data_IF_254331734477
#
_entry.id   IF_254331734477
#
_cell.length_a   1.000
_cell.length_b   1.000
_cell.length_c   1.000
_cell.angle_alpha   90.00
_cell.angle_beta   90.00
_cell.angle_gamma   90.00
#
_symmetry.space_group_name_H-M   'P 1'
#
loop_
_entity.id
_entity.type
_entity.pdbx_description
1 polymer ?
#
# COMPACT_ATOMS: atom_id res chain seq x y z
N UNK A 1 -33.60 12.88 -13.03
CA UNK A 1 -33.36 13.98 -12.65
C UNK A 1 -31.83 14.54 -12.86
N UNK A 2 -31.11 14.11 -12.03
CA UNK A 2 -29.36 14.77 -11.62
C UNK A 2 -28.99 14.63 -13.15
N UNK A 3 -28.92 13.23 -14.02
CA UNK A 3 -28.48 12.25 -15.12
C UNK A 3 -28.66 13.68 -16.19
N UNK A 4 -29.84 14.00 -16.35
CA UNK A 4 -30.65 15.09 -17.81
C UNK A 4 -29.26 16.58 -17.21
N UNK A 5 -29.48 16.92 -15.99
CA UNK A 5 -28.81 17.96 -15.89
C UNK A 5 -27.38 18.13 -15.97
N UNK A 6 -26.86 16.62 -15.95
CA UNK A 6 -25.51 16.74 -16.21
C UNK A 6 -25.40 15.90 -17.90
N UNK A 7 -26.18 15.88 -18.20
CA UNK A 7 -25.72 15.80 -19.87
C UNK A 7 -25.88 17.33 -20.64
N UNK A 8 -26.58 18.06 -19.90
CA UNK A 8 -26.68 19.43 -20.50
C UNK A 8 -25.95 19.82 -20.13
N UNK A 9 -25.22 19.66 -18.88
CA UNK A 9 -23.73 20.62 -18.19
C UNK A 9 -22.38 19.98 -19.38
N UNK A 10 -22.20 18.35 -19.42
CA UNK A 10 -21.37 17.78 -20.22
C UNK A 10 -21.61 18.17 -22.18
N UNK A 11 -23.10 18.45 -22.42
CA UNK A 11 -22.56 19.00 -23.60
C UNK A 11 -21.92 20.51 -24.10
N UNK A 12 -22.37 21.49 -22.65
CA UNK A 12 -21.91 22.75 -22.39
C UNK A 12 -20.55 23.08 -22.44
N UNK A 13 -20.18 22.30 -21.90
CA UNK A 13 -18.54 21.93 -21.43
C UNK A 13 -17.66 21.56 -22.83
N UNK A 14 -18.06 20.43 -23.04
CA UNK A 14 -17.59 19.95 -24.60
C UNK A 14 -17.42 20.71 -25.58
N UNK A 15 -18.34 21.81 -25.94
CA UNK A 15 -18.55 22.87 -26.68
C UNK A 15 -17.34 23.86 -26.66
N UNK A 16 -16.57 23.81 -27.47
CA UNK A 16 -15.11 24.30 -27.96
C UNK A 16 -15.63 25.82 -28.34
N UNK A 17 -16.60 25.92 -29.27
CA UNK A 17 -17.06 27.21 -29.44
C UNK A 17 -18.13 28.11 -27.86
N UNK A 18 -17.74 27.81 -26.78
CA UNK A 18 -18.53 28.19 -26.08
C UNK A 18 -17.40 29.49 -25.06
N UNK A 19 -17.69 30.47 -24.57
CA UNK A 19 -16.34 31.20 -23.85
C UNK A 19 -17.02 30.51 -22.34
N UNK A 20 -15.39 30.52 -22.15
CA UNK A 20 -15.05 29.99 -20.52
C UNK A 20 -16.17 30.59 -19.26
N UNK A 21 -15.96 31.76 -19.38
CA UNK A 21 -17.29 32.59 -18.43
C UNK A 21 -18.67 31.42 -18.45
N UNK A 22 -18.56 31.75 -19.26
CA UNK A 22 -20.71 30.24 -19.79
C UNK A 22 -20.40 29.53 -19.20
N UNK A 23 -19.37 28.39 -19.27
CA UNK A 23 -18.45 26.91 -18.73
C UNK A 23 -18.83 27.20 -17.22
N UNK A 24 -18.26 28.17 -16.98
CA UNK A 24 -18.03 28.27 -15.38
C UNK A 24 -19.12 28.73 -14.79
N UNK A 25 -20.27 29.40 -15.56
CA UNK A 25 -21.24 29.11 -14.88
C UNK A 25 -22.12 28.40 -14.73
N UNK A 26 -22.31 27.73 -15.47
CA UNK A 26 -23.05 26.38 -15.89
C UNK A 26 -22.38 25.43 -14.89
N UNK A 27 -21.35 25.21 -14.33
CA UNK A 27 -21.29 24.18 -13.33
C UNK A 27 -21.41 24.70 -12.05
N UNK A 28 -21.15 26.04 -11.77
CA UNK A 28 -21.83 26.84 -10.86
C UNK A 28 -23.36 26.62 -10.30
N UNK A 29 -24.36 26.52 -11.23
CA UNK A 29 -25.33 26.90 -11.08
C UNK A 29 -25.33 25.32 -10.88
N UNK A 30 -25.11 24.24 -11.89
CA UNK A 30 -25.26 22.51 -11.44
C UNK A 30 -24.80 22.49 -10.33
N UNK A 31 -23.46 22.71 -9.70
CA UNK A 31 -22.85 22.57 -8.75
C UNK A 31 -24.01 23.21 -6.93
N UNK A 32 -24.92 23.92 -7.62
CA UNK A 32 -25.86 24.34 -6.47
C UNK A 32 -27.27 23.50 -6.24
N UNK A 33 -27.41 23.05 -7.56
CA UNK A 33 -28.77 22.60 -7.48
C UNK A 33 -28.45 21.05 -7.30
N UNK A 34 -26.73 20.50 -7.12
CA UNK A 34 -26.68 18.91 -6.58
C UNK A 34 -26.49 19.62 -5.14
N UNK A 35 -25.98 20.71 -4.50
CA UNK A 35 -25.82 20.65 -3.14
C UNK A 35 -27.35 20.65 -2.53
N UNK A 36 -28.83 21.72 -3.27
CA UNK A 36 -29.85 21.36 -2.58
C UNK A 36 -30.02 20.46 -2.96
N UNK A 37 -29.74 19.07 -3.43
CA UNK A 37 -30.49 18.04 -3.34
C UNK A 37 -30.06 17.20 -2.21
N UNK A 38 -28.73 17.45 -2.19
CA UNK A 38 -27.84 16.58 -0.98
C UNK A 38 -28.63 17.67 0.43
N UNK A 39 -28.76 18.60 0.56
CA UNK A 39 -29.59 19.04 1.79
C UNK A 39 -30.57 18.42 1.92
N UNK A 40 -31.67 18.20 0.67
CA UNK A 40 -32.70 17.53 1.16
C UNK A 40 -32.85 16.49 1.19
N UNK A 41 -31.66 15.70 0.83
CA UNK A 41 -31.69 14.20 1.65
C UNK A 41 -31.13 14.10 2.82
N UNK A 42 -30.16 15.07 3.14
CA UNK A 42 -30.20 14.95 5.04
C UNK A 42 -31.40 15.65 5.21
N UNK A 43 -32.05 16.22 5.13
CA UNK A 43 -33.27 16.62 6.01
C UNK A 43 -34.34 15.53 6.56
N UNK A 44 -34.39 14.66 5.12
CA UNK A 44 -35.11 13.69 5.31
C UNK A 44 -34.36 12.81 5.93
N UNK A 45 -33.31 12.52 6.37
CA UNK A 45 -32.68 11.47 7.34
C UNK A 45 -32.94 12.39 8.54
N UNK A 46 -32.63 13.36 9.12
CA UNK A 46 -33.04 13.72 10.32
C UNK A 46 -33.99 13.87 10.90
N UNK A 47 -35.47 13.81 9.81
CA UNK A 47 -36.71 13.46 10.12
C UNK A 47 -36.99 12.29 10.06
N UNK A 48 -36.09 10.98 9.61
CA UNK A 48 -36.53 10.27 9.63
C UNK A 48 -36.52 9.62 11.26
N UNK A 49 -37.31 8.35 11.98
CA UNK A 49 -37.89 8.10 13.48
C UNK A 49 -36.65 6.83 13.82
N UNK A 50 -36.20 6.08 12.33
CA UNK A 50 -35.56 5.37 12.75
C UNK A 50 -33.94 5.48 12.11
N UNK A 51 -33.16 5.37 12.81
CA UNK A 51 -31.59 5.69 12.77
C UNK A 51 -31.28 4.20 12.22
N UNK A 52 -31.18 4.38 10.56
CA UNK A 52 -30.10 3.32 9.68
C UNK A 52 -29.46 3.52 10.03
N UNK A 53 -28.52 2.96 10.31
CA UNK A 53 -26.79 2.75 10.57
C UNK A 53 -26.12 3.32 9.30
N UNK A 54 -24.96 3.47 9.28
CA UNK A 54 -24.42 4.20 8.33
C UNK A 54 -24.27 3.24 7.14
N UNK A 55 -24.63 1.97 7.37
CA UNK A 55 -24.16 0.88 6.30
C UNK A 55 -25.36 0.60 5.56
N UNK A 56 -26.82 0.76 5.72
CA UNK A 56 -27.63 0.69 4.63
C UNK A 56 -28.52 1.56 4.43
N UNK A 57 -27.84 2.61 3.92
CA UNK A 57 -28.00 4.09 2.71
C UNK A 57 -28.30 4.08 1.92
N UNK A 58 -29.90 3.94 0.97
CA UNK A 58 -29.48 3.76 -0.53
C UNK A 58 -28.74 4.98 -1.21
N UNK A 59 -28.61 5.81 -0.54
CA UNK A 59 -27.22 6.89 -1.09
C UNK A 59 -26.26 6.07 -1.61
N UNK A 60 -25.51 4.83 -0.56
CA UNK A 60 -24.39 3.68 -0.97
C UNK A 60 -24.57 3.73 -2.23
N UNK A 61 -25.64 3.56 -3.17
CA UNK A 61 -25.77 2.74 -4.52
C UNK A 61 -24.75 3.48 -5.17
N UNK A 62 -23.94 2.79 -5.66
CA UNK A 62 -22.88 3.45 -6.66
C UNK A 62 -23.96 4.43 -7.86
N UNK A 63 -24.89 3.86 -8.19
CA UNK A 63 -25.51 4.27 -9.18
C UNK A 63 -26.26 6.27 -8.63
N UNK A 64 -26.14 6.24 -7.58
CA UNK A 64 -26.52 7.52 -7.16
C UNK A 64 -25.37 8.11 -6.61
N UNK A 65 -24.36 8.01 -6.52
CA UNK A 65 -23.22 8.90 -6.73
C UNK A 65 -22.68 9.01 -7.94
N UNK A 66 -22.59 8.44 -8.88
CA UNK A 66 -22.44 8.45 -10.09
C UNK A 66 -22.61 10.08 -10.80
N UNK A 67 -23.66 10.99 -10.66
CA UNK A 67 -23.94 12.28 -10.79
C UNK A 67 -22.86 12.98 -9.80
N UNK A 68 -23.06 12.86 -8.97
CA UNK A 68 -21.95 13.33 -8.09
C UNK A 68 -20.68 13.31 -7.99
N UNK A 69 -20.39 12.62 -8.52
CA UNK A 69 -18.96 12.20 -9.44
C UNK A 69 -18.80 12.57 -10.40
N UNK A 70 -19.43 12.53 -11.18
CA UNK A 70 -19.43 12.98 -12.64
C UNK A 70 -18.63 14.71 -12.63
N UNK A 71 -20.46 15.13 -12.13
CA UNK A 71 -20.18 16.61 -11.69
C UNK A 71 -18.66 17.32 -10.97
N UNK A 72 -18.55 16.47 -10.01
CA UNK A 72 -17.24 17.19 -9.40
C UNK A 72 -15.79 17.14 -10.49
N UNK A 73 -15.88 15.87 -11.16
CA UNK A 73 -14.63 15.63 -12.10
C UNK A 73 -14.37 16.89 -12.67
N UNK A 74 -15.68 17.34 -13.60
CA UNK A 74 -15.91 18.79 -14.50
C UNK A 74 -15.94 20.34 -14.01
N UNK A 75 -16.33 20.04 -12.40
CA UNK A 75 -16.06 21.19 -11.87
C UNK A 75 -14.25 20.83 -11.53
N UNK A 76 -13.42 19.68 -11.56
CA UNK A 76 -11.96 20.13 -10.94
C UNK A 76 -11.39 20.49 -12.92
N UNK A 77 -11.75 20.34 -13.59
CA UNK A 77 -11.34 20.30 -14.47
C UNK A 77 -11.51 21.51 -15.06
N UNK A 78 -12.75 22.41 -15.00
CA UNK A 78 -13.09 23.58 -15.12
C UNK A 78 -11.98 24.62 -14.45
N UNK A 79 -12.02 24.34 -13.01
CA UNK A 79 -11.14 25.03 -12.10
C UNK A 79 -9.44 25.08 -12.79
N UNK A 80 -8.92 23.70 -13.20
CA UNK A 80 -7.56 23.83 -13.59
C UNK A 80 -7.38 24.65 -14.81
N UNK A 81 -8.56 24.80 -15.47
CA UNK A 81 -8.78 25.82 -16.80
C UNK A 81 -8.83 27.29 -16.84
N UNK A 82 -9.34 27.46 -15.65
CA UNK A 82 -9.77 28.92 -15.35
C UNK A 82 -8.63 29.53 -14.28
N UNK A 83 -8.44 28.50 -13.78
CA UNK A 83 -6.34 29.14 -13.11
C UNK A 83 -7.61 29.58 -11.46
N UNK A 84 -6.36 30.36 -10.95
CA UNK A 84 -7.16 30.63 -9.19
C UNK A 84 -7.20 32.06 -9.08
N UNK A 85 -7.01 32.86 -10.41
CA UNK A 85 -7.76 33.99 -10.94
C UNK A 85 -8.96 34.23 -11.30
N UNK A 86 -9.60 32.96 -11.33
CA UNK A 86 -10.89 33.44 -11.36
C UNK A 86 -11.67 34.22 -10.20
N UNK A 87 -13.17 34.72 -10.70
CA UNK A 87 -13.61 35.53 -10.06
C UNK A 87 -14.41 34.59 -8.84
N UNK A 88 -15.03 33.32 -9.79
CA UNK A 88 -15.61 32.12 -8.93
C UNK A 88 -14.95 31.19 -8.58
N UNK A 89 -13.13 31.13 -8.59
CA UNK A 89 -12.63 30.00 -8.08
C UNK A 89 -13.30 29.43 -6.49
N UNK A 90 -12.57 30.98 -5.70
CA UNK A 90 -13.81 30.23 -4.08
C UNK A 90 -15.27 29.48 -4.12
N UNK A 91 -16.04 30.06 -5.00
CA UNK A 91 -17.52 29.71 -4.48
C UNK A 91 -17.50 28.18 -5.35
N UNK A 92 -16.67 28.12 -6.71
CA UNK A 92 -16.33 26.48 -7.29
C UNK A 92 -15.82 25.39 -5.88
N UNK A 93 -14.59 25.63 -5.61
CA UNK A 93 -13.64 25.09 -4.43
C UNK A 93 -14.92 25.11 -3.62
N UNK A 94 -15.57 25.44 -3.03
CA UNK A 94 -16.55 25.83 -1.81
C UNK A 94 -17.59 24.38 -2.08
N UNK A 95 -18.09 24.49 -3.13
CA UNK A 95 -19.08 23.38 -3.83
C UNK A 95 -18.42 22.55 -4.12
N UNK A 96 -17.39 21.96 -4.73
CA UNK A 96 -16.20 20.96 -4.67
C UNK A 96 -16.22 20.43 -3.18
N UNK A 97 -15.88 20.93 -2.46
CA UNK A 97 -15.65 20.78 -1.02
C UNK A 97 -16.99 19.71 -0.35
N UNK A 98 -18.15 20.33 -0.49
CA UNK A 98 -19.09 20.00 0.10
C UNK A 98 -19.56 18.86 -0.82
N UNK A 99 -19.51 18.60 -2.24
CA UNK A 99 -19.79 17.55 -2.99
C UNK A 99 -18.72 16.31 -2.73
N UNK A 100 -17.70 16.65 -2.73
CA UNK A 100 -16.54 15.55 -2.49
C UNK A 100 -16.95 15.06 -0.79
N UNK A 101 -17.25 16.10 0.11
CA UNK A 101 -17.65 15.13 1.48
C UNK A 101 -18.73 14.28 1.45
N UNK A 102 -19.49 14.82 0.87
CA UNK A 102 -20.67 13.99 0.66
C UNK A 102 -20.52 12.70 -0.33
N UNK A 103 -19.79 12.38 -1.36
CA UNK A 103 -19.63 11.21 -1.67
C UNK A 103 -18.61 10.57 -1.00
N UNK A 104 -17.47 10.90 -0.25
CA UNK A 104 -16.79 10.54 0.76
C UNK A 104 -17.55 10.02 2.00
N UNK A 105 -18.24 10.39 2.42
CA UNK A 105 -19.29 9.86 3.75
C UNK A 105 -19.76 8.81 3.32
N UNK A 106 -20.18 8.85 2.13
CA UNK A 106 -21.18 7.68 1.22
C UNK A 106 -20.32 6.36 0.72
N UNK A 107 -19.27 6.50 0.58
CA UNK A 107 -18.28 5.51 0.25
C UNK A 107 -17.89 4.35 2.00
N UNK A 108 -17.94 3.22 1.37
CA UNK A 108 -17.34 2.32 2.63
C UNK A 108 -15.71 2.71 2.47
N UNK A 109 -15.25 2.23 3.80
CA UNK A 109 -14.17 2.67 4.57
C UNK A 109 -12.79 2.31 3.06
N UNK A 110 -12.88 0.82 2.99
CA UNK A 110 -11.74 0.39 1.93
C UNK A 110 -11.92 1.47 0.75
N UNK A 111 -13.11 1.68 -0.16
CA UNK A 111 -12.63 3.43 -1.09
C UNK A 111 -13.00 4.03 -0.64
N UNK A 112 -12.71 4.53 0.68
CA UNK A 112 -12.14 6.27 0.47
C UNK A 112 -10.20 6.01 0.38
N UNK A 113 -9.50 4.62 0.73
CA UNK A 113 -8.09 4.73 1.07
C UNK A 113 -7.90 5.19 -0.56
N UNK A 114 -6.40 5.81 -0.52
CA UNK A 114 -6.40 6.86 -1.78
C UNK A 114 -7.51 7.08 -2.22
N UNK A 115 -8.17 7.77 -1.92
CA UNK A 115 -9.25 8.68 -2.51
C UNK A 115 -8.94 9.31 -3.89
N UNK A 116 -9.46 8.98 -5.28
CA UNK A 116 -9.27 10.13 -6.47
C UNK A 116 -9.77 11.73 -6.14
N UNK A 117 -10.40 11.63 -5.18
CA UNK A 117 -11.24 13.09 -5.22
C UNK A 117 -9.73 13.79 -4.38
N UNK A 118 -9.44 13.22 -3.25
CA UNK A 118 -8.19 13.62 -2.42
C UNK A 118 -7.69 14.10 -3.32
N UNK A 119 -6.94 13.38 -4.25
CA UNK A 119 -6.16 13.64 -5.36
C UNK A 119 -6.52 14.49 -5.89
N UNK A 120 -7.70 14.62 -6.82
CA UNK A 120 -7.62 15.75 -7.51
C UNK A 120 -7.66 17.31 -6.68
N UNK A 121 -7.52 17.32 -5.64
CA UNK A 121 -7.44 18.45 -4.27
C UNK A 121 -6.08 18.65 -4.90
N UNK A 122 -5.06 17.83 -4.50
CA UNK A 122 -4.01 17.97 -4.43
C UNK A 122 -3.36 18.08 -5.97
N UNK A 123 -3.99 17.89 -7.28
CA UNK A 123 -3.76 18.51 -8.26
C UNK A 123 -3.86 19.93 -8.68
N UNK A 124 -4.84 20.33 -7.56
CA UNK A 124 -5.28 22.15 -8.40
C UNK A 124 -4.25 22.61 -7.09
N UNK A 125 -3.39 22.13 -6.16
CA UNK A 125 -2.65 22.90 -5.42
C UNK A 125 -3.44 23.19 -3.83
N UNK A 126 -4.58 22.26 -3.72
CA UNK A 126 -5.48 22.79 -2.51
C UNK A 126 -5.31 21.76 -1.34
N UNK A 127 -3.82 21.71 -1.34
CA UNK A 127 -3.00 20.77 0.03
C UNK A 127 -3.98 20.64 1.14
N UNK A 128 -4.17 21.96 1.64
CA UNK A 128 -4.84 21.94 3.06
C UNK A 128 -6.21 21.17 2.85
N UNK A 129 -6.90 21.28 2.09
CA UNK A 129 -8.41 21.17 2.00
C UNK A 129 -8.25 19.44 1.65
N UNK A 130 -7.14 19.07 1.03
CA UNK A 130 -6.75 17.29 0.54
C UNK A 130 -6.64 17.08 1.83
N UNK A 131 -6.01 17.90 3.02
CA UNK A 131 -5.39 17.63 4.38
C UNK A 131 -7.01 16.86 5.04
N UNK A 132 -7.28 18.01 5.37
CA UNK A 132 -8.42 18.34 5.83
C UNK A 132 -9.67 16.96 5.39
N UNK A 133 -9.53 16.81 4.32
CA UNK A 133 -10.86 15.88 3.48
C UNK A 133 -10.31 14.60 4.08
N UNK A 134 -8.85 14.25 4.04
CA UNK A 134 -8.51 12.66 3.93
C UNK A 134 -8.58 12.54 5.75
N UNK A 135 -8.02 13.65 6.50
CA UNK A 135 -8.07 13.49 7.91
C UNK A 135 -9.64 13.11 8.67
N UNK A 136 -10.52 13.85 7.63
CA UNK A 136 -12.10 13.65 8.14
C UNK A 136 -12.72 12.45 8.09
N UNK A 137 -12.16 12.01 6.88
CA UNK A 137 -13.00 10.72 6.12
C UNK A 137 -11.81 9.49 5.85
N UNK A 138 -10.80 9.66 7.08
CA UNK A 138 -10.02 8.32 7.41
C UNK A 138 -8.83 7.94 5.66
N UNK A 139 -8.71 8.82 5.33
CA UNK A 139 -7.74 8.24 4.25
C UNK A 139 -6.94 8.08 4.36
N UNK A 140 -6.36 6.86 5.74
CA UNK A 140 -4.77 6.71 6.05
C UNK A 140 -4.03 6.84 4.95
N UNK A 141 -4.52 5.92 3.75
CA UNK A 141 -2.78 5.60 3.09
C UNK A 141 -2.59 6.99 2.05
N UNK A 142 -3.65 7.83 1.85
CA UNK A 142 -3.41 9.20 1.27
C UNK A 142 -1.88 9.98 2.66
N UNK A 143 -2.74 9.96 3.51
CA UNK A 143 -2.66 10.79 5.17
C UNK A 143 -0.76 10.31 4.77
N UNK A 144 -0.73 9.03 5.17
CA UNK A 144 0.76 8.44 5.25
C UNK A 144 1.73 8.51 3.87
N UNK A 145 1.20 8.56 2.54
CA UNK A 145 1.93 8.66 2.02
C UNK A 145 2.22 10.15 1.59
N UNK A 146 2.01 11.23 2.01
CA UNK A 146 2.06 12.41 2.34
C UNK A 146 3.13 12.84 3.29
N UNK A 147 3.18 12.32 4.40
CA UNK A 147 3.67 12.28 5.47
C UNK A 147 5.16 11.74 5.04
N UNK A 148 5.18 10.98 4.15
CA UNK A 148 6.36 9.75 3.77
C UNK A 148 6.90 10.80 2.76
N UNK A 149 6.47 11.61 2.18
CA UNK A 149 7.37 12.15 0.99
C UNK A 149 7.66 13.42 1.67
N UNK A 150 7.81 13.72 3.32
CA UNK A 150 8.53 14.64 3.70
C UNK A 150 10.04 14.33 4.56
N UNK A 151 10.68 15.07 4.31
CA UNK A 151 11.94 14.82 5.55
C UNK A 151 11.73 14.03 6.31
N UNK A 152 12.73 12.73 6.56
CA UNK A 152 12.89 12.11 8.14
C UNK A 152 12.41 12.74 9.40
N UNK A 153 12.84 13.65 9.56
CA UNK A 153 12.69 14.17 10.99
C UNK A 153 10.36 14.96 10.89
N UNK A 154 10.73 15.37 10.06
CA UNK A 154 9.23 16.01 9.71
C UNK A 154 8.07 14.43 9.67
N UNK A 155 8.76 13.56 8.14
CA UNK A 155 7.99 12.61 8.37
C UNK A 155 7.61 12.34 9.84
N UNK A 156 8.35 11.24 10.79
CA UNK A 156 8.36 11.00 12.30
C UNK A 156 7.75 11.96 12.81
N UNK A 157 7.56 13.41 13.22
CA UNK A 157 6.99 14.48 13.64
C UNK A 157 5.09 14.11 13.35
N UNK A 158 4.97 14.04 11.89
CA UNK A 158 3.83 14.12 11.45
C UNK A 158 3.12 12.67 11.48
N UNK A 159 3.92 11.98 11.46
CA UNK A 159 3.49 10.52 11.75
C UNK A 159 2.77 10.60 13.16
N UNK A 160 3.57 10.55 13.96
CA UNK A 160 3.43 10.98 15.49
C UNK A 160 1.54 11.80 15.80
N UNK A 161 1.75 12.61 14.94
CA UNK A 161 0.70 13.67 15.36
C UNK A 161 -0.29 12.66 14.81
N UNK A 162 -0.52 12.17 13.49
CA UNK A 162 -1.47 11.18 13.18
C UNK A 162 -2.07 10.34 13.76
N UNK A 163 -1.17 9.61 14.45
CA UNK A 163 -1.08 8.34 15.54
C UNK A 163 -1.62 8.98 17.19
N UNK A 164 -1.42 10.28 17.26
CA UNK A 164 -1.98 10.58 18.61
C UNK A 164 -3.73 11.11 17.48
N UNK A 165 -3.58 12.02 17.11
CA UNK A 165 -5.28 12.19 16.73
C UNK A 165 -6.01 11.16 16.04
N UNK A 166 -5.69 9.87 15.65
CA UNK A 166 -6.77 8.98 15.00
C UNK A 166 -6.84 8.04 16.21
N UNK A 167 -5.75 7.95 17.17
CA UNK A 167 -6.01 6.93 18.26
C UNK A 167 -6.41 5.59 17.94
N UNK A 168 -6.32 5.24 17.00
CA UNK A 168 -6.94 4.03 15.63
C UNK A 168 -5.54 2.51 15.39
N UNK A 169 -6.15 1.72 16.29
CA UNK A 169 -5.42 0.49 15.65
C UNK A 169 -5.06 0.45 14.25
N UNK A 170 -6.22 0.66 13.26
CA UNK A 170 -6.62 0.26 11.44
C UNK A 170 -6.00 1.47 11.09
N UNK A 171 -5.13 2.71 11.59
CA UNK A 171 -4.40 3.46 11.16
C UNK A 171 -2.87 3.06 11.67
N UNK A 172 -2.62 2.54 12.64
CA UNK A 172 -1.13 1.98 12.40
C UNK A 172 -1.35 0.59 11.80
N UNK A 173 -1.75 -0.31 11.71
CA UNK A 173 -1.76 -1.53 10.82
C UNK A 173 -1.71 -1.28 9.32
N UNK A 174 -2.50 0.24 9.11
CA UNK A 174 -2.04 0.40 7.31
C UNK A 174 -1.15 1.25 7.09
N UNK A 175 -0.19 1.72 8.40
CA UNK A 175 0.95 2.64 8.27
C UNK A 175 2.21 1.56 7.95
N UNK A 176 1.89 0.47 8.66
CA UNK A 176 2.51 -0.85 8.86
C UNK A 176 2.83 -1.54 7.49
N UNK A 177 1.72 -1.78 7.00
CA UNK A 177 1.33 -2.20 5.68
C UNK A 177 2.40 -1.24 4.63
N UNK A 178 2.31 0.06 4.74
CA UNK A 178 2.87 0.97 3.69
C UNK A 178 4.42 0.86 3.87
N UNK A 179 4.93 0.73 5.38
CA UNK A 179 6.21 0.78 5.29
C UNK A 179 6.64 -0.59 4.87
N UNK A 180 6.27 -1.55 5.17
CA UNK A 180 6.58 -2.66 4.29
C UNK A 180 6.65 -2.77 3.08
N UNK A 181 5.77 -2.33 1.84
CA UNK A 181 5.72 -2.54 0.87
C UNK A 181 6.20 -1.18 0.15
N UNK A 182 6.76 -0.09 0.60
CA UNK A 182 7.77 1.13 0.10
C UNK A 182 9.17 0.74 0.60
N UNK A 183 9.26 0.18 1.22
CA UNK A 183 10.66 -0.69 2.08
C UNK A 183 11.23 0.55 2.94
N UNK A 184 10.24 1.29 3.76
CA UNK A 184 11.20 1.41 5.27
C UNK A 184 11.08 0.28 6.41
N UNK A 185 10.91 -0.47 6.08
CA UNK A 185 11.68 -1.57 7.33
C UNK A 185 12.56 -0.95 8.68
N UNK A 186 13.40 -0.54 8.42
CA UNK A 186 14.13 0.67 9.11
C UNK A 186 13.19 1.11 10.02
N UNK A 187 12.19 2.04 9.83
CA UNK A 187 11.43 3.01 10.59
C UNK A 187 10.72 1.92 11.01
N UNK A 188 9.90 0.90 10.34
CA UNK A 188 8.99 0.10 10.95
C UNK A 188 9.59 -0.90 12.36
N UNK A 189 10.96 -1.39 12.13
CA UNK A 189 11.59 -1.99 13.35
C UNK A 189 11.79 -0.83 14.41
N UNK A 190 11.86 0.71 14.34
CA UNK A 190 12.61 1.39 15.25
C UNK A 190 10.86 1.21 16.09
N UNK A 191 9.49 1.30 15.82
CA UNK A 191 8.23 1.00 16.38
C UNK A 191 8.57 0.25 17.15
N UNK A 192 8.20 -0.01 18.56
CA UNK A 192 8.27 -1.13 19.65
C UNK A 192 7.15 -1.47 20.20
N UNK A 193 6.09 -0.66 19.90
CA UNK A 193 4.50 -0.73 20.24
C UNK A 193 3.96 -2.30 20.03
N UNK A 194 3.24 -2.58 20.83
CA UNK A 194 2.52 -3.71 20.64
C UNK A 194 1.58 -4.01 19.59
N UNK A 195 1.24 -3.51 18.73
CA UNK A 195 0.38 -3.30 18.26
C UNK A 195 1.34 -3.57 16.35
N UNK A 196 2.38 -2.98 17.13
CA UNK A 196 3.65 -3.34 15.81
C UNK A 196 4.33 -4.96 15.95
N UNK A 197 4.48 -5.70 16.96
CA UNK A 197 4.54 -6.79 17.34
C UNK A 197 3.70 -7.63 16.87
N UNK A 198 2.37 -7.31 17.07
CA UNK A 198 1.25 -8.32 16.47
C UNK A 198 1.37 -8.41 14.73
N UNK A 199 1.41 -7.18 14.65
CA UNK A 199 2.10 -7.33 12.95
C UNK A 199 2.84 -8.03 12.03
N UNK A 200 3.75 -8.10 12.75
CA UNK A 200 5.09 -8.70 12.61
C UNK A 200 4.93 -10.44 13.06
N UNK A 201 4.45 -10.56 14.18
CA UNK A 201 3.52 -12.48 14.00
C UNK A 201 2.87 -12.51 13.10
N UNK A 202 1.45 -11.47 12.43
CA UNK A 202 1.49 -12.12 11.56
C UNK A 202 1.69 -12.29 9.74
N UNK A 203 3.30 -11.44 9.78
CA UNK A 203 3.52 -10.99 8.56
C UNK A 203 4.82 -12.58 8.58
N UNK A 204 4.85 -13.38 8.18
CA UNK A 204 5.48 -14.76 8.04
C UNK A 204 6.94 -14.47 7.34
N UNK A 205 7.03 -13.58 6.62
CA UNK A 205 8.49 -13.16 5.69
C UNK A 205 8.92 -11.97 6.09
N UNK A 206 8.54 -11.47 6.93
CA UNK A 206 9.28 -10.49 7.59
C UNK A 206 9.53 -10.37 9.33
N UNK A 207 8.66 -11.00 9.97
CA UNK A 207 8.53 -11.60 11.58
C UNK A 207 10.29 -11.68 12.15
N UNK A 208 10.61 -12.98 11.47
CA UNK A 208 12.25 -13.16 11.95
C UNK A 208 12.72 -11.69 12.17
N UNK A 209 12.72 -10.19 11.30
CA UNK A 209 13.64 -9.76 11.57
C UNK A 209 13.26 -9.19 13.31
N UNK A 210 12.30 -8.87 13.55
CA UNK A 210 11.96 -8.54 14.94
C UNK A 210 12.30 -9.58 15.69
N UNK A 211 12.51 -11.12 15.66
CA UNK A 211 12.13 -11.55 16.56
C UNK A 211 14.01 -11.66 16.78
N UNK A 212 14.97 -11.22 15.69
CA UNK A 212 16.59 -11.06 16.29
C UNK A 212 16.43 -9.93 16.95
N UNK A 213 15.87 -8.76 16.29
CA UNK A 213 15.76 -7.20 17.44
C UNK A 213 16.01 -7.13 18.64
N UNK A 214 14.66 -8.41 19.05
CA UNK A 214 14.54 -8.58 19.85
C UNK A 214 15.24 -9.55 21.26
N UNK A 215 16.17 -9.93 20.39
CA UNK A 215 17.02 -11.05 21.06
C UNK A 215 16.30 -12.51 21.10
N UNK A 216 15.41 -12.94 20.36
CA UNK A 216 14.88 -14.28 20.49
C UNK A 216 15.22 -15.06 19.19
N UNK A 217 16.48 -15.41 18.77
CA UNK A 217 17.42 -15.99 18.06
C UNK A 217 16.78 -17.30 17.47
N UNK A 218 16.32 -18.18 19.16
CA UNK A 218 15.65 -19.10 18.61
C UNK A 218 14.30 -19.33 17.41
N UNK A 219 13.33 -18.11 18.51
CA UNK A 219 12.47 -18.72 16.98
C UNK A 219 12.18 -17.88 15.59
N UNK A 220 13.71 -16.85 15.58
CA UNK A 220 14.28 -16.14 14.12
C UNK A 220 14.92 -17.17 13.41
N UNK A 221 16.03 -18.57 13.65
CA UNK A 221 16.42 -19.42 13.00
C UNK A 221 15.15 -20.55 12.68
N UNK A 222 13.93 -20.69 13.36
CA UNK A 222 12.88 -21.51 12.92
C UNK A 222 12.14 -21.18 11.64
N UNK A 223 12.05 -20.08 12.13
CA UNK A 223 11.60 -19.04 10.85
C UNK A 223 12.01 -18.96 9.33
N UNK A 224 12.99 -18.68 9.95
CA UNK A 224 14.27 -18.37 8.54
C UNK A 224 14.22 -19.53 8.06
N UNK A 225 14.58 -21.06 8.64
CA UNK A 225 14.55 -22.04 7.91
C UNK A 225 13.44 -22.37 7.34
N UNK A 226 12.24 -22.28 8.03
CA UNK A 226 10.91 -22.54 7.22
C UNK A 226 10.50 -21.52 6.11
N UNK A 227 11.08 -20.13 6.14
CA UNK A 227 10.97 -19.65 4.89
C UNK A 227 11.85 -20.27 3.90
N UNK A 228 13.03 -20.49 4.22
CA UNK A 228 14.07 -20.93 2.61
C UNK A 228 13.47 -21.85 2.20
N UNK A 229 12.65 -23.16 3.00
CA UNK A 229 11.61 -24.17 2.73
C UNK A 229 11.02 -23.57 1.78
N UNK A 230 10.13 -22.17 1.66
CA UNK A 230 9.29 -21.85 0.86
C UNK A 230 9.67 -21.43 -0.60
N UNK A 231 11.26 -20.87 -0.53
CA UNK A 231 11.97 -20.06 -1.67
C UNK A 231 12.36 -21.30 -2.17
N UNK A 232 11.82 -22.07 -2.63
CA UNK A 232 12.54 -22.65 -3.62
C UNK A 232 12.52 -22.59 -4.60
N UNK A 233 12.22 -21.53 -5.32
CA UNK A 233 12.13 -20.85 -6.87
C UNK A 233 13.13 -19.80 -6.91
N UNK A 234 13.39 -19.31 -5.88
CA UNK A 234 15.19 -18.64 -5.64
C UNK A 234 15.92 -18.96 -4.65
N UNK A 235 16.84 -19.58 -5.46
CA UNK A 235 18.36 -20.36 -4.36
C UNK A 235 19.14 -19.25 -4.10
N UNK A 236 18.94 -18.29 -4.56
CA UNK A 236 20.04 -17.03 -3.83
C UNK A 236 19.09 -16.59 -2.74
N UNK A 237 18.13 -16.27 -2.79
CA UNK A 237 17.21 -15.95 -1.18
C UNK A 237 17.40 -17.44 -0.50
N UNK A 238 16.88 -18.33 -0.89
CA UNK A 238 17.22 -19.54 -0.29
C UNK A 238 18.37 -19.59 0.68
N UNK A 239 19.50 -19.68 -0.04
CA UNK A 239 20.77 -19.58 0.55
C UNK A 239 21.06 -18.31 1.31
N UNK A 240 20.56 -17.54 1.39
CA UNK A 240 20.41 -16.12 2.09
C UNK A 240 20.09 -16.32 3.31
N UNK A 241 18.88 -16.66 3.36
CA UNK A 241 17.24 -17.36 4.13
C UNK A 241 18.60 -18.59 5.84
N UNK A 242 19.18 -19.56 4.49
CA UNK A 242 19.65 -20.63 5.59
C UNK A 242 20.74 -20.24 6.41
N UNK A 243 21.77 -19.59 5.21
CA UNK A 243 22.62 -18.90 6.11
C UNK A 243 22.52 -17.84 7.51
N UNK A 244 21.70 -16.85 7.46
CA UNK A 244 21.04 -16.15 8.42
C UNK A 244 20.22 -17.33 9.15
N UNK A 245 19.57 -18.80 9.18
CA UNK A 245 19.05 -19.18 10.46
C UNK A 245 20.36 -20.25 10.94
N UNK A 246 21.52 -19.90 10.38
CA UNK A 246 22.17 -20.43 10.73
C UNK A 246 23.02 -19.89 11.99
N UNK A 247 23.51 -18.47 11.37
CA UNK A 247 24.16 -17.39 12.61
C UNK A 247 22.96 -17.16 13.40
N UNK A 248 21.76 -17.35 13.21
CA UNK A 248 20.69 -17.23 14.18
C UNK A 248 20.79 -18.26 15.38
N UNK A 249 21.02 -19.35 14.46
CA UNK A 249 21.24 -20.64 15.79
C UNK A 249 22.51 -20.81 16.50
N UNK A 250 23.45 -20.26 16.09
CA UNK A 250 25.12 -19.66 17.04
C UNK A 250 24.92 -19.08 17.53
N UNK A 251 24.21 -18.27 17.43
CA UNK A 251 23.66 -17.00 18.53
C UNK A 251 23.28 -17.17 19.90
N UNK A 252 22.25 -18.16 19.81
CA UNK A 252 21.13 -19.48 20.77
C UNK A 252 22.67 -19.95 21.87
N UNK A 253 22.39 -19.49 23.61
CA UNK A 253 23.28 -19.98 24.43
C UNK A 253 23.25 -21.77 24.84
N UNK A 254 22.53 -22.28 24.00
CA UNK A 254 22.14 -23.51 23.96
C UNK A 254 22.02 -23.93 22.26
N UNK A 255 23.19 -24.63 21.13
CA UNK A 255 22.61 -24.64 20.05
C UNK A 255 22.31 -26.14 20.11
N UNK A 256 21.11 -26.40 19.34
CA UNK A 256 20.36 -27.55 18.88
C UNK A 256 20.73 -27.86 17.52
N UNK A 257 22.55 -28.96 17.61
CA UNK A 257 22.57 -29.35 16.79
C UNK A 257 22.09 -30.61 15.68
N UNK A 258 21.17 -30.86 15.68
CA UNK A 258 20.93 -31.74 14.64
C UNK A 258 20.06 -30.69 13.93
N UNK A 259 19.33 -29.31 14.38
CA UNK A 259 18.98 -28.31 13.76
C UNK A 259 20.25 -27.77 12.76
N UNK A 260 21.08 -27.09 13.31
CA UNK A 260 22.15 -27.30 12.81
C UNK A 260 23.00 -27.84 11.42
N UNK A 261 23.09 -29.18 12.04
CA UNK A 261 23.62 -30.23 10.75
C UNK A 261 22.58 -30.35 9.55
N UNK A 262 20.69 -30.18 9.87
CA UNK A 262 19.87 -29.98 8.96
C UNK A 262 20.30 -28.80 8.12
N UNK A 263 20.54 -27.51 8.83
CA UNK A 263 20.90 -26.16 7.91
C UNK A 263 22.65 -26.33 7.16
N UNK A 264 22.77 -26.88 7.55
CA UNK A 264 24.78 -27.20 7.02
C UNK A 264 24.25 -28.62 5.82
N UNK A 265 23.40 -29.18 5.96
CA UNK A 265 22.89 -30.13 4.49
C UNK A 265 22.48 -29.12 3.32
N UNK A 266 21.41 -28.33 3.92
CA UNK A 266 20.81 -27.39 2.86
C UNK A 266 21.81 -26.63 2.25
N UNK A 267 22.55 -26.27 2.96
CA UNK A 267 23.48 -25.41 2.45
C UNK A 267 24.33 -26.03 1.57
N UNK A 268 24.76 -27.14 1.99
CA UNK A 268 25.98 -28.39 0.86
C UNK A 268 25.20 -28.16 -0.35
N UNK A 269 23.52 -28.63 -0.05
CA UNK A 269 23.25 -28.87 -1.48
C UNK A 269 22.83 -27.77 -2.10
N UNK A 270 23.24 -26.58 -2.02
CA UNK A 270 23.34 -25.24 -2.59
C UNK A 270 24.70 -24.99 -3.40
N UNK A 271 26.27 -25.32 -2.40
CA UNK A 271 26.82 -25.83 -2.85
C UNK A 271 27.67 -26.74 -3.71
N UNK A 272 26.97 -27.45 -4.05
CA UNK A 272 26.89 -28.64 -4.97
C UNK A 272 26.38 -27.84 -6.07
N UNK A 273 24.92 -27.60 -6.46
CA UNK A 273 24.30 -26.84 -7.63
C UNK A 273 25.30 -25.85 -7.79
N UNK A 274 25.80 -24.62 -6.96
CA UNK A 274 27.00 -23.88 -7.29
C UNK A 274 28.39 -24.46 -8.27
N UNK A 275 28.53 -25.40 -8.07
CA UNK A 275 29.46 -26.68 -9.07
C UNK A 275 29.37 -27.07 -10.50
N UNK A 276 27.63 -27.07 -10.58
CA UNK A 276 27.12 -27.20 -11.63
C UNK A 276 27.42 -25.91 -12.57
N UNK A 277 27.11 -24.75 -11.98
CA UNK A 277 26.62 -23.48 -13.56
C UNK A 277 27.54 -22.66 -12.10
N UNK A 278 28.76 -22.59 -12.60
CA UNK A 278 29.81 -21.22 -11.97
C UNK A 278 29.55 -19.75 -12.19
N UNK A 279 28.48 -19.58 -12.96
CA UNK A 279 27.92 -18.13 -13.02
C UNK A 279 26.71 -17.74 -12.22
N UNK A 280 26.45 -19.07 -11.25
CA UNK A 280 25.71 -18.79 -10.04
C UNK A 280 26.76 -17.91 -9.11
N UNK A 281 27.80 -18.35 -9.02
CA UNK A 281 28.58 -17.33 -8.23
C UNK A 281 28.59 -15.83 -8.62
N UNK A 282 28.90 -16.00 -9.51
CA UNK A 282 28.96 -14.30 -9.94
C UNK A 282 27.48 -13.08 -9.90
N UNK A 283 26.21 -14.11 -9.73
CA UNK A 283 24.88 -13.55 -9.68
C UNK A 283 25.11 -13.55 -7.97
N UNK A 284 25.31 -14.13 -7.30
CA UNK A 284 25.52 -13.95 -5.84
C UNK A 284 26.15 -12.92 -5.45
N UNK A 285 26.71 -12.49 -5.82
CA UNK A 285 27.48 -11.30 -5.69
C UNK A 285 26.64 -9.78 -5.98
N UNK A 286 26.32 -10.17 -7.17
CA UNK A 286 25.76 -8.83 -8.03
C UNK A 286 24.38 -8.17 -7.30
N UNK A 287 24.65 -7.16 -6.66
CA UNK A 287 23.63 -6.10 -6.41
C UNK A 287 22.38 -6.10 -6.96
N UNK A 288 22.76 -6.59 -7.98
CA UNK A 288 20.85 -6.55 -9.15
C UNK A 288 20.27 -7.58 -9.44
N UNK A 289 19.04 -7.30 -9.04
CA UNK A 289 17.69 -8.38 -9.03
C UNK A 289 17.88 -9.49 -10.33
N UNK A 290 18.61 -10.64 -10.30
CA UNK A 290 18.95 -11.52 -10.96
C UNK A 290 17.29 -12.30 -11.22
N UNK A 291 17.71 -12.82 -12.38
CA UNK A 291 16.71 -13.93 -12.74
C UNK A 291 16.31 -15.22 -12.11
N UNK A 292 15.17 -15.20 -10.81
CA UNK A 292 14.80 -16.25 -10.23
C UNK A 292 15.40 -17.39 -11.20
N UNK A 293 16.37 -18.17 -9.84
CA UNK A 293 17.17 -19.60 -9.88
C UNK A 293 16.48 -20.48 -9.36
N UNK A 294 16.03 -21.61 -10.03
CA UNK A 294 15.33 -22.51 -9.17
C UNK A 294 16.39 -23.44 -8.20
N UNK A 295 15.89 -23.90 -7.39
CA UNK A 295 16.92 -24.48 -6.30
C UNK A 295 16.65 -25.99 -6.80
N UNK A 296 17.79 -26.69 -6.74
CA UNK A 296 17.72 -27.96 -7.34
C UNK A 296 17.55 -29.58 -6.34
N UNK A 297 16.78 -30.36 -6.57
CA UNK A 297 17.18 -31.34 -5.63
C UNK A 297 18.74 -32.34 -5.74
N UNK A 298 18.40 -33.26 -4.45
CA UNK A 298 19.58 -34.23 -4.70
C UNK A 298 19.44 -34.93 -5.84
N UNK A 299 18.49 -35.69 -6.35
CA UNK A 299 18.31 -36.44 -7.13
C UNK A 299 18.52 -35.94 -8.92
N UNK A 300 17.97 -34.31 -8.49
CA UNK A 300 18.30 -33.21 -10.18
C UNK A 300 20.02 -33.23 -10.33
N UNK A 301 20.33 -32.59 -9.42
CA UNK A 301 21.74 -32.67 -9.31
C UNK A 301 22.86 -33.89 -9.71
N UNK A 302 22.70 -35.35 -8.92
CA UNK A 302 22.47 -36.33 -9.05
C UNK A 302 22.72 -36.71 -10.95
N UNK A 303 21.67 -36.63 -11.00
CA UNK A 303 21.36 -36.74 -12.49
C UNK A 303 21.94 -35.72 -13.94
N UNK A 304 21.96 -34.58 -13.52
CA UNK A 304 22.68 -33.38 -14.12
C UNK A 304 24.68 -34.04 -14.01
N UNK A 305 24.98 -34.05 -12.88
CA UNK A 305 26.59 -34.72 -13.26
C UNK A 305 26.70 -36.15 -14.09
N UNK A 306 25.80 -37.15 -13.25
CA UNK A 306 25.89 -38.32 -14.46
C UNK A 306 25.61 -38.60 -16.22
N UNK A 307 25.10 -37.39 -16.17
CA UNK A 307 24.60 -36.75 -17.86
C UNK A 307 25.63 -36.06 -18.61
N UNK A 308 26.62 -35.42 -17.30
CA UNK A 308 27.75 -34.60 -17.87
C UNK A 308 28.84 -35.72 -18.49
N UNK A 309 29.15 -35.95 -19.67
CA UNK A 309 29.69 -36.82 -20.60
C UNK A 309 31.22 -36.55 -19.91
N UNK A 310 31.38 -35.82 -19.65
CA UNK A 310 32.98 -35.02 -19.09
C UNK A 310 33.04 -35.80 -17.67
N UNK A 311 31.93 -36.42 -17.06
CA UNK A 311 32.17 -36.99 -15.50
C UNK A 311 33.29 -37.42 -15.54
N UNK A 312 34.36 -37.80 -14.64
CA UNK A 312 35.37 -38.15 -14.52
C UNK A 312 35.33 -39.37 -12.52
N UNK A 313 34.54 -40.40 -12.54
CA UNK A 313 33.27 -41.13 -11.72
C UNK A 313 34.63 -40.67 -9.82
N UNK A 314 35.64 -40.89 -10.09
CA UNK A 314 36.07 -41.01 -8.94
C UNK A 314 36.53 -39.55 -8.26
N UNK A 315 35.42 -38.17 -8.72
CA UNK A 315 35.84 -37.30 -7.88
C UNK A 315 34.46 -36.89 -6.86
N UNK A 316 33.47 -38.31 -7.21
CA UNK A 316 31.95 -37.96 -6.93
C UNK A 316 32.03 -38.58 -5.41
N UNK A 317 33.02 -39.01 -4.74
CA UNK A 317 33.23 -39.87 -3.54
C UNK A 317 34.11 -39.57 -2.95
N UNK A 318 34.58 -38.29 -2.70
CA UNK A 318 35.84 -37.85 -1.64
C UNK A 318 35.08 -36.69 -1.00
#
# INVERSE_FOLDING_TARGET
LFNGLLEEEEDIIGNDDEMLDYKVECIEYVGTALIIGKEAIDQRRDDAVLDIGNDLRWTQEKHILKPFIKHLNMLFNCINQAGHECSKYVALLKQGVVIAAFIMNEQAFDDRQNSPIVAKFLEISEHTIAIELAKRFQDYKTLIRLACALPDIERKAKIEEYKEFFSSGDFCNMLYEYYLENGYMRDLLEVKEPEANLFFATQTNVGWMRDLENGDFAKACHTLKTLSRKSNDDVILKRRLLSFAKLSALCEDEVDENFLEGVKRDLNLIKLQQKLDPNLEMKFDSPDPVSKIRSCTAEEIIRANLSDTSCNIDRCFE
#
